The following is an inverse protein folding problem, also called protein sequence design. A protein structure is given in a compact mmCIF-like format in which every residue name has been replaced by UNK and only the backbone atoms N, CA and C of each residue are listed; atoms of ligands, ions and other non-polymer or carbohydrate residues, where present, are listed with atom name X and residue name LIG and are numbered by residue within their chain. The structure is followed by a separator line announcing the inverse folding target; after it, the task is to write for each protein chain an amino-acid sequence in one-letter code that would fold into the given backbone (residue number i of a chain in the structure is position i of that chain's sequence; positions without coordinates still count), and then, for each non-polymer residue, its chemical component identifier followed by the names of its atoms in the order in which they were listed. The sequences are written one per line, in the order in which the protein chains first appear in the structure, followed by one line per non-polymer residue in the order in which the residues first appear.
data_IF_591801718607
#
_entry.id   IF_591801718607
#
_cell.length_a   1.000
_cell.length_b   1.000
_cell.length_c   1.000
_cell.angle_alpha   90.00
_cell.angle_beta   90.00
_cell.angle_gamma   90.00
#
_symmetry.space_group_name_H-M   'P 1'
#
loop_
_entity.id
_entity.type
_entity.pdbx_description
1 polymer ?
#
# COMPACT_ATOMS: atom_id res chain seq x y z
N UNK A 1 32.21 -68.77 16.00
CA UNK A 1 32.22 -68.55 14.29
C UNK A 1 32.40 -67.34 14.08
N UNK A 2 33.29 -66.83 12.99
CA UNK A 2 33.85 -65.81 12.34
C UNK A 2 33.17 -64.36 12.10
N UNK A 3 34.30 -63.32 12.52
CA UNK A 3 33.76 -61.83 12.07
C UNK A 3 34.11 -61.83 10.50
N UNK A 4 33.35 -60.39 9.95
CA UNK A 4 34.00 -60.22 8.55
C UNK A 4 33.47 -59.52 7.89
N UNK A 5 33.29 -58.32 7.30
CA UNK A 5 34.18 -57.18 6.78
C UNK A 5 33.65 -55.88 6.76
N UNK A 6 34.37 -54.77 7.05
CA UNK A 6 34.16 -53.58 7.10
C UNK A 6 34.46 -53.01 5.16
N UNK A 7 33.41 -53.11 4.51
CA UNK A 7 33.83 -52.47 3.37
C UNK A 7 33.32 -51.09 3.54
N UNK A 8 34.51 -49.93 3.44
CA UNK A 8 34.28 -48.53 3.20
C UNK A 8 34.29 -48.28 1.50
N UNK A 9 33.58 -47.85 1.22
CA UNK A 9 33.71 -47.71 -0.14
C UNK A 9 33.74 -45.69 -0.54
N UNK A 10 34.93 -45.23 -0.04
CA UNK A 10 35.17 -43.77 -0.10
C UNK A 10 35.08 -43.68 -1.86
N UNK A 11 33.69 -43.09 -2.14
CA UNK A 11 34.01 -42.21 -3.51
C UNK A 11 34.17 -40.95 -3.13
N UNK A 12 35.03 -40.49 -3.82
CA UNK A 12 35.44 -39.38 -4.14
C UNK A 12 35.07 -38.76 -5.29
N UNK A 13 34.07 -38.05 -5.29
CA UNK A 13 33.96 -36.89 -6.70
C UNK A 13 34.43 -35.66 -6.43
N UNK A 14 35.27 -35.20 -5.89
CA UNK A 14 35.73 -33.56 -6.10
C UNK A 14 35.19 -32.97 -7.04
N UNK A 15 34.51 -31.69 -7.24
CA UNK A 15 35.02 -30.45 -7.95
C UNK A 15 33.47 -30.59 -9.49
N UNK A 16 32.90 -30.12 -8.88
CA UNK A 16 32.11 -28.96 -9.84
C UNK A 16 32.16 -27.60 -8.71
N UNK A 17 33.01 -26.39 -9.03
CA UNK A 17 33.10 -25.67 -8.38
C UNK A 17 31.57 -25.11 -8.40
N UNK A 18 31.36 -24.38 -7.19
CA UNK A 18 30.69 -23.28 -7.48
C UNK A 18 31.18 -22.34 -7.24
N UNK A 19 30.80 -21.26 -8.80
CA UNK A 19 31.56 -20.27 -9.61
C UNK A 19 30.74 -19.09 -8.11
N UNK A 20 32.05 -18.50 -7.19
CA UNK A 20 31.97 -17.43 -6.47
C UNK A 20 32.00 -15.70 -7.59
N UNK A 21 30.30 -16.33 -8.31
CA UNK A 21 30.03 -14.78 -8.82
C UNK A 21 30.31 -13.64 -7.81
N UNK A 22 31.08 -13.14 -7.96
CA UNK A 22 31.37 -12.09 -7.02
C UNK A 22 30.46 -10.62 -7.51
N UNK A 23 28.78 -11.53 -7.48
CA UNK A 23 27.99 -10.44 -7.74
C UNK A 23 28.68 -8.60 -7.41
N UNK A 24 29.12 -7.54 -8.16
CA UNK A 24 29.49 -6.60 -7.41
C UNK A 24 28.09 -5.94 -7.16
N UNK A 25 27.87 -5.63 -5.97
CA UNK A 25 26.96 -4.85 -5.42
C UNK A 25 26.61 -4.00 -6.36
N UNK A 26 25.43 -4.48 -6.95
CA UNK A 26 24.86 -3.37 -7.92
C UNK A 26 24.56 -2.03 -7.29
N UNK A 27 25.09 -1.06 -7.43
CA UNK A 27 25.15 0.75 -7.19
C UNK A 27 23.35 0.47 -7.47
N UNK A 28 23.07 0.59 -6.33
CA UNK A 28 21.43 0.97 -6.45
C UNK A 28 21.77 2.54 -7.08
N UNK A 29 20.72 3.36 -8.06
CA UNK A 29 21.10 4.47 -8.19
C UNK A 29 20.93 5.52 -6.55
N UNK A 30 21.87 5.89 -6.66
CA UNK A 30 21.94 7.19 -5.47
C UNK A 30 20.75 8.03 -5.73
N UNK A 31 19.66 7.39 -5.46
CA UNK A 31 18.14 9.03 -5.24
C UNK A 31 18.44 9.27 -4.10
N UNK A 32 18.52 10.67 -4.58
CA UNK A 32 18.99 11.99 -3.83
C UNK A 32 18.28 11.94 -2.55
N UNK A 33 18.44 12.02 -1.06
CA UNK A 33 17.34 11.81 0.13
C UNK A 33 17.15 13.15 -0.46
N UNK A 34 17.04 13.63 -0.83
CA UNK A 34 15.96 15.33 -0.70
C UNK A 34 14.85 14.56 -2.18
N UNK A 35 15.46 14.15 -3.24
CA UNK A 35 14.30 13.58 -3.92
C UNK A 35 13.09 12.57 -3.34
N UNK A 36 13.81 12.31 -2.66
CA UNK A 36 13.09 11.04 -1.78
C UNK A 36 12.20 11.71 -1.03
N UNK A 37 12.44 12.86 -0.03
CA UNK A 37 11.48 13.71 0.54
C UNK A 37 10.67 14.80 -0.20
N UNK A 38 10.80 15.11 -1.56
CA UNK A 38 10.38 16.02 -2.23
C UNK A 38 9.19 15.25 -2.50
N UNK A 39 9.52 13.99 -3.03
CA UNK A 39 8.43 13.06 -4.03
C UNK A 39 6.86 13.06 -2.82
N UNK A 40 7.43 12.39 -1.14
CA UNK A 40 6.95 11.93 -0.25
C UNK A 40 5.69 13.27 -0.11
N UNK A 41 6.37 14.63 0.06
CA UNK A 41 6.01 15.95 0.26
C UNK A 41 4.60 16.16 -1.13
N UNK A 42 5.47 15.86 -2.49
CA UNK A 42 4.48 16.59 -3.51
C UNK A 42 2.99 15.24 -3.70
N UNK A 43 3.04 13.98 -3.18
CA UNK A 43 2.15 13.11 -3.27
C UNK A 43 1.17 14.05 -1.88
N UNK A 44 1.73 13.84 -0.79
CA UNK A 44 0.77 13.74 0.75
C UNK A 44 0.04 15.06 0.17
N UNK A 45 1.06 15.66 -0.98
CA UNK A 45 0.10 17.24 -0.77
C UNK A 45 -1.27 17.42 -1.84
N UNK A 46 -0.77 16.31 -2.54
CA UNK A 46 -1.45 16.33 -4.20
C UNK A 46 -3.05 15.33 -3.40
N UNK A 47 -2.61 14.31 -2.52
CA UNK A 47 -3.91 13.37 -1.72
C UNK A 47 -4.85 14.58 -0.76
N UNK A 48 -4.01 15.62 0.01
CA UNK A 48 -5.09 16.32 0.29
C UNK A 48 -5.89 17.27 -0.44
N UNK A 49 -5.42 17.59 -1.36
CA UNK A 49 -6.64 18.43 -2.41
C UNK A 49 -7.25 17.53 -2.96
N UNK A 50 -6.88 16.04 -3.39
CA UNK A 50 -7.73 15.20 -3.49
C UNK A 50 -9.07 14.96 -2.50
N UNK A 51 -8.60 14.48 -1.63
CA UNK A 51 -9.05 14.68 -0.10
C UNK A 51 -10.38 15.56 0.20
N UNK A 52 -9.87 16.79 -0.33
CA UNK A 52 -10.98 18.24 -0.20
C UNK A 52 -11.86 18.01 -1.41
N UNK A 53 -11.52 17.56 -2.35
CA UNK A 53 -12.52 17.48 -3.49
C UNK A 53 -13.48 15.72 -3.19
N UNK A 54 -13.08 14.95 -3.07
CA UNK A 54 -13.41 13.87 -2.26
C UNK A 54 -14.93 13.88 -1.19
N UNK A 55 -14.58 15.04 -0.25
CA UNK A 55 -15.35 15.19 0.85
C UNK A 55 -16.87 16.01 0.21
N UNK A 56 -16.41 16.72 -0.69
CA UNK A 56 -17.81 17.62 -1.20
C UNK A 56 -18.66 16.90 -2.28
N UNK A 57 -17.87 16.11 -3.53
CA UNK A 57 -18.37 15.12 -4.54
C UNK A 57 -19.90 14.69 -4.09
N UNK A 58 -19.76 14.24 -3.09
CA UNK A 58 -20.62 12.98 -2.83
C UNK A 58 -22.21 13.84 -2.63
N UNK A 59 -22.37 15.34 -2.53
CA UNK A 59 -23.37 16.32 -2.69
C UNK A 59 -24.07 16.00 -3.64
N UNK A 60 -23.10 15.98 -5.16
CA UNK A 60 -23.43 15.89 -6.37
C UNK A 60 -23.67 14.24 -7.17
N UNK A 61 -22.45 13.61 -6.52
CA UNK A 61 -22.69 12.25 -7.18
C UNK A 61 -22.76 11.18 -6.15
N UNK A 62 -22.59 9.65 -6.23
CA UNK A 62 -22.93 8.64 -5.38
C UNK A 62 -21.75 8.55 -4.92
N UNK A 63 -21.38 8.58 -3.68
CA UNK A 63 -20.28 8.11 -2.73
C UNK A 63 -19.19 6.63 -3.37
N UNK A 64 -20.02 5.98 -3.57
CA UNK A 64 -19.15 4.96 -4.31
C UNK A 64 -18.05 5.62 -5.57
N UNK A 65 -19.29 5.81 -6.63
CA UNK A 65 -18.43 7.28 -7.36
C UNK A 65 -17.45 7.82 -6.98
N UNK A 66 -17.39 8.98 -6.05
CA UNK A 66 -16.41 9.80 -6.16
C UNK A 66 -15.22 8.77 -5.39
N UNK A 67 -15.60 7.57 -4.51
CA UNK A 67 -14.55 6.85 -4.01
C UNK A 67 -13.40 6.37 -5.31
N UNK A 68 -14.21 5.82 -6.28
CA UNK A 68 -13.77 5.51 -7.99
C UNK A 68 -12.80 6.27 -8.26
N UNK A 69 -13.85 7.55 -8.14
CA UNK A 69 -12.30 8.93 -8.91
C UNK A 69 -11.52 9.19 -7.69
N UNK A 70 -11.51 9.33 -6.83
CA UNK A 70 -10.56 9.70 -5.80
C UNK A 70 -9.31 8.31 -6.03
N UNK A 71 -9.78 7.31 -5.71
CA UNK A 71 -9.10 6.53 -5.89
C UNK A 71 -7.56 5.92 -7.28
N UNK A 72 -8.75 6.37 -7.89
CA UNK A 72 -8.15 6.42 -9.74
C UNK A 72 -7.18 7.66 -9.56
N UNK A 73 -7.63 8.77 -9.31
CA UNK A 73 -6.89 10.23 -9.21
C UNK A 73 -5.39 10.09 -8.43
N UNK A 74 -5.34 9.24 -7.39
CA UNK A 74 -4.59 8.59 -6.32
C UNK A 74 -3.36 7.66 -7.17
N UNK A 75 -4.12 6.74 -8.12
CA UNK A 75 -2.85 5.63 -8.39
C UNK A 75 -2.46 6.65 -9.66
N UNK A 76 -2.96 7.34 -10.31
CA UNK A 76 -2.29 8.12 -11.43
C UNK A 76 -1.06 9.70 -11.33
N UNK A 77 -0.64 9.24 -9.89
CA UNK A 77 0.13 10.34 -9.05
C UNK A 77 1.39 9.89 -9.74
N UNK A 78 2.79 11.09 -9.65
CA UNK A 78 3.87 10.81 -10.21
C UNK A 78 4.87 10.33 -8.63
N UNK A 79 5.12 8.74 -8.54
CA UNK A 79 5.96 8.47 -7.38
C UNK A 79 7.07 8.00 -7.64
N UNK A 80 7.39 8.74 -8.74
CA UNK A 80 8.81 8.95 -9.11
C UNK A 80 10.09 9.94 -7.97
N UNK A 81 10.70 8.94 -7.88
CA UNK A 81 11.43 9.16 -6.42
C UNK A 81 11.15 8.70 -5.44
N UNK A 82 9.47 8.49 -5.20
CA UNK A 82 9.44 8.28 -3.80
C UNK A 82 10.31 6.51 -3.13
N UNK A 83 10.48 6.27 -2.12
CA UNK A 83 10.53 5.17 -1.54
C UNK A 83 10.03 4.07 -1.65
N UNK A 84 9.96 2.73 -1.89
CA UNK A 84 9.91 1.88 -2.37
C UNK A 84 8.29 1.74 -1.41
N UNK A 85 8.95 1.80 -0.02
CA UNK A 85 8.29 1.38 0.76
C UNK A 85 6.86 2.40 1.32
N UNK A 86 6.95 3.87 0.76
CA UNK A 86 6.08 4.76 0.82
C UNK A 86 4.87 5.02 -0.40
N UNK A 87 5.40 4.49 -1.39
CA UNK A 87 4.55 3.68 -2.83
C UNK A 87 4.08 2.55 -2.23
N UNK A 88 4.69 1.19 -1.50
CA UNK A 88 3.45 0.44 -0.98
C UNK A 88 2.99 0.43 -0.06
N UNK A 89 2.93 1.39 0.46
CA UNK A 89 1.78 2.04 1.90
C UNK A 89 1.26 2.70 1.23
N UNK A 90 1.13 3.51 0.42
CA UNK A 90 -0.03 4.46 -0.15
C UNK A 90 -0.49 3.69 -1.30
N UNK A 91 -0.32 2.72 -1.97
CA UNK A 91 -1.17 1.48 -2.79
C UNK A 91 -1.86 1.12 -2.22
N UNK A 92 -1.59 0.49 -0.36
CA UNK A 92 -2.42 -0.33 0.13
C UNK A 92 -3.27 0.24 0.89
N UNK A 93 -3.39 1.50 0.91
CA UNK A 93 -4.58 2.66 1.43
C UNK A 93 -5.23 2.81 0.08
N UNK A 94 -4.88 3.17 -0.96
CA UNK A 94 -6.04 2.91 -2.04
C UNK A 94 -6.69 1.78 -2.42
N UNK A 95 -6.16 0.78 -2.32
CA UNK A 95 -7.09 -0.64 -1.52
C UNK A 95 -7.86 -0.35 -0.73
N UNK A 96 -7.78 -0.58 0.30
CA UNK A 96 -8.58 -0.06 1.23
C UNK A 96 -9.76 1.22 1.06
N UNK A 97 -9.39 1.71 0.32
CA UNK A 97 -10.19 3.18 -0.39
C UNK A 97 -11.19 2.14 -1.39
N UNK A 98 -10.77 1.42 -1.93
CA UNK A 98 -11.58 0.51 -2.57
C UNK A 98 -12.69 -0.39 -2.41
N UNK A 99 -11.83 -1.21 -1.32
CA UNK A 99 -12.55 -2.50 -0.53
C UNK A 99 -14.07 -1.70 0.46
N UNK A 100 -13.90 -0.19 -0.08
CA UNK A 100 -15.36 -0.15 1.03
C UNK A 100 -16.67 0.32 0.38
N UNK A 101 -16.02 0.37 -0.93
CA UNK A 101 -17.05 0.31 -1.83
C UNK A 101 -18.25 -0.25 -2.08
N UNK A 102 -18.00 -2.02 -1.63
CA UNK A 102 -18.53 -3.33 -1.95
C UNK A 102 -19.99 -2.96 -0.83
N UNK A 103 -19.66 -1.71 0.34
CA UNK A 103 -20.70 -1.12 1.30
C UNK A 103 -21.29 -0.06 0.68
N UNK A 104 -20.75 1.22 0.34
CA UNK A 104 -21.31 2.39 -0.24
C UNK A 104 -21.84 2.08 -1.48
N UNK A 105 -22.05 1.02 -2.49
CA UNK A 105 -22.26 0.49 -3.80
C UNK A 105 -24.29 0.23 -3.29
N UNK A 106 -24.74 -0.14 -1.95
CA UNK A 106 -25.70 -0.42 -1.75
C UNK A 106 -26.60 0.62 -1.30
N UNK A 107 -25.62 1.54 -1.22
CA UNK A 107 -26.34 3.11 -0.69
C UNK A 107 -25.93 4.33 -1.88
N UNK A 108 -25.80 4.10 -3.24
CA UNK A 108 -25.81 5.01 -4.47
C UNK A 108 -26.75 6.08 -4.39
N UNK A 109 -27.73 6.07 -3.57
CA UNK A 109 -28.81 6.83 -3.63
C UNK A 109 -28.53 8.28 -2.29
N UNK A 110 -27.30 8.11 -1.72
CA UNK A 110 -27.36 8.96 -0.40
C UNK A 110 -25.93 9.98 -1.30
N UNK A 111 -26.56 11.24 -0.47
CA UNK A 111 -26.06 12.66 -1.46
C UNK A 111 -25.41 13.43 0.22
N UNK A 112 -24.64 14.31 -0.09
CA UNK A 112 -23.85 14.81 1.54
C UNK A 112 -22.36 14.86 1.47
N UNK A 113 -22.15 15.42 2.69
CA UNK A 113 -20.71 15.39 2.66
C UNK A 113 -19.94 14.43 3.14
N UNK A 114 -19.15 13.61 2.48
CA UNK A 114 -18.52 12.02 2.87
C UNK A 114 -18.82 11.89 4.73
N UNK A 115 -18.39 12.75 5.11
CA UNK A 115 -18.47 12.12 6.89
C UNK A 115 -20.10 12.16 7.34
N UNK A 116 -20.95 12.86 6.71
CA UNK A 116 -22.32 12.72 7.43
C UNK A 116 -22.33 11.32 6.55
N UNK A 117 -22.14 10.95 5.32
CA UNK A 117 -22.60 9.74 5.05
C UNK A 117 -22.28 8.69 5.43
N UNK A 118 -21.16 8.81 5.90
CA UNK A 118 -20.27 7.80 6.75
C UNK A 118 -21.16 7.79 8.23
N UNK A 119 -21.56 8.50 8.80
CA UNK A 119 -22.32 8.43 9.92
C UNK A 119 -23.88 7.84 9.55
N UNK A 120 -24.47 8.13 8.67
CA UNK A 120 -25.87 7.66 8.53
C UNK A 120 -25.48 5.62 8.29
N UNK A 121 -24.44 5.74 7.43
CA UNK A 121 -24.03 4.41 6.96
C UNK A 121 -23.88 3.48 8.32
N UNK A 122 -23.04 3.83 9.39
CA UNK A 122 -22.88 3.20 10.53
C UNK A 122 -24.25 2.76 11.29
N UNK A 123 -25.81 3.83 10.75
CA UNK A 123 -26.27 3.35 11.62
C UNK A 123 -27.39 2.69 10.76
N UNK A 124 -26.80 1.95 9.78
CA UNK A 124 -27.64 1.31 9.00
C UNK A 124 -27.14 -0.57 9.30
N UNK A 125 -27.84 -1.47 8.66
CA UNK A 125 -27.70 -2.66 8.44
C UNK A 125 -26.39 -3.30 8.32
N UNK A 126 -25.91 -2.42 7.12
CA UNK A 126 -24.38 -2.88 6.74
C UNK A 126 -23.24 -2.44 7.90
N UNK A 127 -23.70 -1.76 9.00
CA UNK A 127 -22.71 -0.89 9.93
C UNK A 127 -21.38 -2.10 10.18
N UNK A 128 -21.71 -3.08 10.66
CA UNK A 128 -20.63 -4.08 11.10
C UNK A 128 -19.24 -3.95 9.90
N UNK A 129 -19.88 -3.82 8.86
CA UNK A 129 -18.80 -4.35 7.66
C UNK A 129 -18.35 -3.16 7.75
N UNK A 130 -19.15 -2.32 7.24
CA UNK A 130 -18.18 -0.59 7.04
C UNK A 130 -17.25 -0.08 8.08
N UNK A 131 -17.91 -0.70 9.26
CA UNK A 131 -16.76 0.17 10.47
C UNK A 131 -15.45 -0.87 10.65
N UNK A 132 -15.81 -1.94 10.34
CA UNK A 132 -14.45 -2.82 9.46
C UNK A 132 -13.74 -2.59 8.85
N UNK A 133 -13.96 -1.96 7.37
CA UNK A 133 -13.34 -1.39 6.28
C UNK A 133 -13.30 0.31 6.41
N UNK A 134 -13.76 0.58 7.14
CA UNK A 134 -12.91 2.36 7.35
C UNK A 134 -11.98 2.15 8.89
N UNK A 135 -12.44 1.42 9.15
CA UNK A 135 -10.89 1.09 10.30
C UNK A 135 -9.38 0.61 9.52
N UNK A 136 -9.69 -0.66 8.26
CA UNK A 136 -8.79 -0.79 7.45
C UNK A 136 -8.17 0.87 6.94
N UNK A 137 -8.75 1.34 6.25
CA UNK A 137 -8.70 2.65 6.01
C UNK A 137 -7.79 3.34 6.57
N UNK A 138 -8.12 3.40 8.28
CA UNK A 138 -7.00 3.94 9.36
C UNK A 138 -5.90 3.41 9.40
N UNK A 139 -5.40 1.86 9.79
CA UNK A 139 -4.66 1.20 9.51
C UNK A 139 -3.78 1.32 8.48
N UNK A 140 -4.29 1.35 7.02
CA UNK A 140 -3.32 1.69 6.20
C UNK A 140 -2.62 3.08 6.03
N UNK A 141 -3.67 4.31 6.88
CA UNK A 141 -3.01 5.74 6.82
C UNK A 141 -1.82 5.50 7.93
N UNK A 142 -1.88 4.64 9.07
CA UNK A 142 -0.86 4.52 10.39
C UNK A 142 0.87 4.07 9.22
N UNK A 143 0.52 2.95 8.05
CA UNK A 143 1.57 2.48 7.67
C UNK A 143 2.42 3.62 6.48
N UNK A 144 1.20 4.49 6.08
CA UNK A 144 1.83 5.61 5.13
C UNK A 144 2.65 6.57 6.24
N UNK A 145 2.28 7.06 7.26
CA UNK A 145 2.85 7.98 8.36
C UNK A 145 3.78 7.61 8.59
N UNK A 146 4.08 6.02 8.70
CA UNK A 146 5.38 5.18 9.08
C UNK A 146 6.13 5.40 8.19
N UNK A 147 5.88 5.01 6.91
CA UNK A 147 6.92 5.20 5.52
C UNK A 147 7.18 6.53 5.27
N UNK A 148 6.64 7.23 5.21
CA UNK A 148 6.80 8.75 5.35
C UNK A 148 8.26 9.52 6.69
N UNK A 149 7.44 8.88 7.73
CA UNK A 149 8.96 9.04 9.01
C UNK A 149 10.13 8.65 8.74
N UNK A 150 10.13 7.41 7.88
CA UNK A 150 11.63 6.80 7.72
C UNK A 150 11.96 7.71 6.35
N UNK A 151 11.02 7.91 5.24
CA UNK A 151 12.02 8.38 4.51
C UNK A 151 12.53 10.01 4.74
N UNK A 152 11.98 10.70 5.82
CA UNK A 152 12.65 12.04 6.41
C UNK A 152 13.73 11.83 7.45
N UNK A 153 13.76 10.32 7.50
CA UNK A 153 14.90 9.71 8.88
C UNK A 153 16.39 9.55 7.91
N UNK A 154 16.30 8.90 6.49
CA UNK A 154 16.97 8.28 5.42
C UNK A 154 17.96 9.85 5.61
#
# INVERSE_FOLDING_TARGET
MKPFKLVVIICFCLFIACNNSNKTPQEQPIINLKQQRDCVTSILKQDDSLGTVRNHNCETISLSKTIAQYVNSVNNLNYENCTEEFEIAFKNHMIAWTEIQQVTDKYSNLRGEMHDLFDSIEKRKDSSVFKALLKNIWNTWEDVETAKSNAENL
#
